data_IF_765254898400
#
_entry.id   IF_765254898400
#
_cell.length_a   1.000
_cell.length_b   1.000
_cell.length_c   1.000
_cell.angle_alpha   90.00
_cell.angle_beta   90.00
_cell.angle_gamma   90.00
#
_symmetry.space_group_name_H-M   'P 1'
#
loop_
_entity.id
_entity.type
_entity.pdbx_description
1 polymer ?
#
# COMPACT_ATOMS: atom_id res chain seq x y z
N UNK A 1 -17.92 -12.21 -41.45
CA UNK A 1 -17.89 -13.11 -40.62
C UNK A 1 -16.08 -11.99 -39.90
N UNK A 2 -15.44 -11.78 -40.81
CA UNK A 2 -14.14 -10.65 -40.10
C UNK A 2 -14.99 -9.81 -39.30
N UNK A 3 -15.49 -9.29 -39.89
CA UNK A 3 -15.71 -7.52 -39.38
C UNK A 3 -16.36 -8.12 -37.54
N UNK A 4 -17.02 -8.98 -37.62
CA UNK A 4 -17.97 -9.43 -36.14
C UNK A 4 -17.25 -10.17 -35.76
N UNK A 5 -15.98 -10.73 -36.15
CA UNK A 5 -14.61 -11.34 -35.05
C UNK A 5 -13.56 -9.95 -34.81
N UNK A 6 -13.74 -8.98 -35.31
CA UNK A 6 -13.03 -7.78 -35.02
C UNK A 6 -13.30 -6.94 -33.94
N UNK A 7 -14.71 -6.83 -34.09
CA UNK A 7 -15.42 -6.06 -33.12
C UNK A 7 -15.56 -7.17 -31.60
N UNK A 8 -15.71 -8.42 -31.92
CA UNK A 8 -15.49 -9.21 -30.58
C UNK A 8 -14.39 -8.81 -30.06
N UNK A 9 -13.11 -9.17 -30.70
CA UNK A 9 -11.63 -8.41 -30.29
C UNK A 9 -11.53 -7.64 -29.39
N UNK A 10 -11.93 -6.13 -30.36
CA UNK A 10 -11.82 -4.89 -29.41
C UNK A 10 -12.32 -5.17 -28.33
N UNK A 11 -13.87 -5.57 -28.39
CA UNK A 11 -14.69 -5.59 -26.73
C UNK A 11 -13.79 -6.68 -26.03
N UNK A 12 -13.42 -7.75 -26.39
CA UNK A 12 -12.62 -8.29 -25.45
C UNK A 12 -11.34 -7.57 -24.79
N UNK A 13 -10.47 -6.95 -25.68
CA UNK A 13 -9.31 -6.09 -25.28
C UNK A 13 -9.40 -5.32 -24.23
N UNK A 14 -10.77 -4.47 -24.83
CA UNK A 14 -11.50 -3.17 -23.50
C UNK A 14 -11.65 -3.60 -22.20
N UNK A 15 -12.44 -5.08 -22.34
CA UNK A 15 -12.83 -5.51 -20.98
C UNK A 15 -11.42 -6.20 -20.38
N UNK A 16 -10.51 -6.55 -20.92
CA UNK A 16 -9.31 -7.18 -20.43
C UNK A 16 -8.54 -6.03 -19.58
N UNK A 17 -8.54 -4.85 -21.11
CA UNK A 17 -8.33 -3.54 -20.33
C UNK A 17 -8.13 -3.07 -18.96
N UNK A 18 -9.60 -2.93 -19.08
CA UNK A 18 -10.31 -2.62 -18.03
C UNK A 18 -10.20 -3.04 -16.36
N UNK A 19 -10.68 -4.45 -16.38
CA UNK A 19 -10.06 -5.59 -15.53
C UNK A 19 -8.67 -5.08 -15.23
N UNK A 20 -7.68 -5.00 -15.85
CA UNK A 20 -6.11 -4.98 -15.45
C UNK A 20 -5.67 -2.95 -14.73
N UNK A 21 -6.37 -2.45 -15.71
CA UNK A 21 -6.64 -0.94 -14.56
C UNK A 21 -7.13 -1.06 -13.22
N UNK A 22 -8.19 -2.12 -12.88
CA UNK A 22 -8.70 -2.16 -11.70
C UNK A 22 -8.34 -2.84 -10.37
N UNK A 23 -7.23 -3.81 -10.90
CA UNK A 23 -6.48 -4.37 -10.64
C UNK A 23 -5.25 -3.92 -10.37
N UNK A 24 -4.96 -2.95 -10.60
CA UNK A 24 -3.94 -2.34 -10.80
C UNK A 24 -3.93 -1.05 -10.18
N UNK A 25 -5.05 -0.23 -9.46
CA UNK A 25 -5.41 0.06 -8.63
C UNK A 25 -5.20 -0.13 -7.22
N UNK A 26 -5.79 -0.82 -6.97
CA UNK A 26 -5.95 -2.31 -5.74
C UNK A 26 -4.66 -2.12 -5.19
N UNK A 27 -3.72 -2.69 -6.22
CA UNK A 27 -2.09 -3.04 -5.58
C UNK A 27 -1.52 -1.99 -5.39
N UNK A 28 -1.83 -0.61 -6.29
CA UNK A 28 -0.82 0.96 -5.48
C UNK A 28 -1.68 1.23 -4.56
N UNK A 29 -2.95 1.05 -4.38
CA UNK A 29 -3.38 1.13 -2.83
C UNK A 29 -2.72 0.34 -1.86
N UNK A 30 -3.05 -0.20 -1.68
CA UNK A 30 -1.97 -1.70 -1.15
C UNK A 30 -0.78 -1.28 -0.62
N UNK A 31 0.33 -0.62 -1.68
CA UNK A 31 1.44 -0.63 -1.43
C UNK A 31 1.55 0.79 -0.69
N UNK A 32 0.78 1.69 -0.90
CA UNK A 32 0.99 2.68 -0.29
C UNK A 32 0.61 2.80 1.54
N UNK A 33 -0.30 1.98 1.38
CA UNK A 33 -0.43 1.25 2.96
C UNK A 33 0.49 0.40 3.31
N UNK A 34 0.79 -0.76 2.79
CA UNK A 34 1.66 -1.94 3.44
C UNK A 34 2.91 -1.00 3.48
N UNK A 35 3.70 -0.12 2.79
CA UNK A 35 5.26 0.30 2.83
C UNK A 35 5.61 1.51 3.89
N UNK A 36 4.52 2.20 4.04
CA UNK A 36 4.36 3.21 5.36
C UNK A 36 3.64 3.18 6.01
N UNK A 37 3.05 2.20 6.53
CA UNK A 37 2.65 1.25 7.90
C UNK A 37 3.34 1.77 9.20
N UNK A 38 4.37 2.04 9.69
CA UNK A 38 5.45 2.10 10.57
C UNK A 38 5.41 4.18 10.58
N UNK A 39 5.00 4.66 9.76
CA UNK A 39 5.00 6.25 9.44
C UNK A 39 3.73 6.88 9.92
N UNK A 40 2.56 6.54 9.14
CA UNK A 40 1.45 6.63 9.42
C UNK A 40 0.06 6.12 9.65
N UNK A 41 -0.06 5.68 11.02
CA UNK A 41 -1.38 4.69 11.31
C UNK A 41 -2.28 5.04 10.84
N UNK A 42 -2.87 5.85 10.21
CA UNK A 42 -4.10 6.39 10.21
C UNK A 42 -4.47 5.79 8.56
N UNK A 43 -3.04 5.65 7.74
CA UNK A 43 -3.21 4.96 6.09
C UNK A 43 -4.18 3.90 5.71
N UNK A 44 -4.39 2.60 6.48
CA UNK A 44 -4.98 1.66 6.96
C UNK A 44 -6.41 2.20 6.90
N UNK A 45 -7.04 2.91 7.64
CA UNK A 45 -8.67 3.34 7.71
C UNK A 45 -8.53 3.69 6.68
N UNK A 46 -7.90 5.14 6.22
CA UNK A 46 -8.26 6.08 4.93
C UNK A 46 -8.49 4.94 3.55
N UNK A 47 -7.36 4.10 3.66
CA UNK A 47 -7.44 2.77 2.22
C UNK A 47 -9.03 2.20 2.76
N UNK A 48 -9.16 1.72 3.73
CA UNK A 48 -10.36 0.90 3.73
C UNK A 48 -11.68 1.66 3.44
N UNK A 49 -11.72 2.81 3.71
CA UNK A 49 -13.11 3.64 3.62
C UNK A 49 -12.61 3.79 1.99
N UNK A 50 -12.34 4.30 1.52
CA UNK A 50 -12.00 4.14 0.01
C UNK A 50 -12.35 3.23 -0.81
N UNK A 51 -11.61 1.97 -0.07
CA UNK A 51 -11.88 0.53 -1.04
C UNK A 51 -13.75 -0.07 -0.52
N UNK A 52 -14.34 0.61 0.41
CA UNK A 52 -15.79 0.62 0.27
C UNK A 52 -16.44 1.54 -0.08
N UNK A 53 -15.90 2.70 -0.37
CA UNK A 53 -16.16 3.10 -1.32
C UNK A 53 -16.15 2.71 -3.11
N UNK A 54 -15.17 2.11 -3.17
CA UNK A 54 -14.77 1.62 -4.82
C UNK A 54 -16.13 0.77 -4.68
N UNK A 55 -16.02 -0.58 -3.53
CA UNK A 55 -17.09 -1.27 -3.92
C UNK A 55 -18.14 -0.92 -4.48
N UNK A 56 -18.63 0.28 -4.29
CA UNK A 56 -20.00 0.45 -4.15
C UNK A 56 -20.17 1.42 -5.52
N UNK A 57 -19.29 1.77 -5.29
CA UNK A 57 -18.98 2.23 -7.24
C UNK A 57 -18.98 1.31 -8.42
N UNK A 58 -18.05 0.77 -8.25
CA UNK A 58 -18.10 -0.41 -9.43
C UNK A 58 -19.45 -1.45 -9.53
N UNK A 59 -20.31 -1.79 -8.12
CA UNK A 59 -21.39 -2.24 -8.44
C UNK A 59 -22.29 -1.36 -9.01
N UNK A 60 -22.63 0.02 -9.07
CA UNK A 60 -22.90 0.94 -9.76
C UNK A 60 -22.49 1.25 -11.37
N UNK A 61 -21.56 1.10 -11.67
CA UNK A 61 -20.29 0.87 -12.77
C UNK A 61 -20.91 -0.38 -13.63
N UNK A 62 -21.05 -1.34 -13.18
CA UNK A 62 -21.82 -2.79 -13.57
C UNK A 62 -22.99 -3.07 -13.80
N UNK A 63 -23.75 -2.43 -12.91
CA UNK A 63 -25.03 -2.07 -13.00
C UNK A 63 -25.63 -1.08 -13.89
N UNK A 64 -25.18 0.21 -14.27
CA UNK A 64 -25.44 1.12 -14.59
C UNK A 64 -24.99 1.67 -15.86
N UNK A 65 -23.44 1.19 -16.10
CA UNK A 65 -22.33 1.88 -17.21
C UNK A 65 -22.45 0.46 -18.48
N UNK A 66 -22.16 -0.51 -17.78
CA UNK A 66 -22.09 -1.75 -19.06
C UNK A 66 -23.11 -2.38 -19.62
N UNK A 67 -23.08 -2.86 -20.66
CA UNK A 67 -24.36 -4.51 -21.04
C UNK A 67 -23.66 -5.63 -20.58
N UNK A 68 -24.71 -6.10 -20.09
CA UNK A 68 -23.81 -7.45 -19.22
C UNK A 68 -23.21 -8.65 -20.14
N UNK A 69 -21.67 -8.89 -19.42
CA UNK A 69 -20.49 -9.21 -20.47
C UNK A 69 -21.01 -11.02 -20.16
N UNK A 70 -20.83 -11.79 -20.83
CA UNK A 70 -20.91 -13.27 -21.18
C UNK A 70 -20.06 -13.84 -19.77
N UNK A 71 -20.55 -14.60 -19.04
CA UNK A 71 -19.87 -15.12 -18.09
C UNK A 71 -18.57 -16.09 -18.68
N UNK A 72 -17.02 -15.53 -18.76
CA UNK A 72 -16.50 -16.21 -18.88
C UNK A 72 -15.68 -16.57 -17.97
N UNK A 73 -15.62 -18.46 -17.59
CA UNK A 73 -14.43 -18.89 -17.03
C UNK A 73 -12.96 -18.14 -16.92
N UNK A 74 -12.77 -17.60 -15.34
CA UNK A 74 -11.38 -16.94 -15.94
C UNK A 74 -10.66 -18.16 -14.86
N UNK A 75 -10.00 -18.88 -15.77
CA UNK A 75 -9.16 -19.82 -15.18
C UNK A 75 -7.65 -19.49 -14.67
N UNK A 76 -7.55 -18.53 -14.73
CA UNK A 76 -5.78 -18.17 -14.03
C UNK A 76 -4.96 -16.41 -14.47
N UNK A 77 -6.39 -15.12 -13.85
CA UNK A 77 -6.12 -14.14 -13.67
C UNK A 77 -5.04 -13.89 -12.56
N UNK A 78 -5.90 -15.21 -11.54
CA UNK A 78 -5.62 -14.73 -9.80
C UNK A 78 -3.87 -15.25 -9.39
N UNK A 79 -3.01 -15.55 -11.03
CA UNK A 79 -1.72 -16.19 -10.86
C UNK A 79 -0.55 -15.16 -10.73
N UNK A 80 -0.66 -14.11 -11.48
CA UNK A 80 0.34 -13.15 -11.79
C UNK A 80 -0.08 -12.20 -10.90
N UNK A 81 -1.35 -11.66 -10.40
CA UNK A 81 -1.31 -10.85 -9.34
C UNK A 81 -0.93 -11.13 -7.65
N UNK A 82 -1.37 -12.55 -7.75
CA UNK A 82 -1.21 -13.03 -6.24
C UNK A 82 0.48 -12.56 -5.89
N UNK A 83 1.43 -13.47 -6.86
CA UNK A 83 2.93 -13.01 -6.80
C UNK A 83 3.64 -11.38 -6.61
N UNK A 84 2.66 -10.63 -7.48
CA UNK A 84 3.15 -9.31 -7.10
C UNK A 84 2.52 -8.83 -5.72
N UNK A 85 1.45 -9.37 -5.23
CA UNK A 85 1.06 -9.09 -3.71
C UNK A 85 2.07 -9.34 -2.95
N UNK A 86 2.65 -10.61 -3.50
CA UNK A 86 3.54 -11.56 -2.18
C UNK A 86 4.90 -11.16 -2.28
N UNK A 87 5.48 -10.16 -3.47
CA UNK A 87 6.63 -9.77 -3.67
C UNK A 87 6.50 -8.23 -2.82
N UNK A 88 5.31 -7.46 -2.94
CA UNK A 88 5.11 -6.29 -2.52
C UNK A 88 5.04 -6.48 -0.66
N UNK A 89 4.67 -7.51 -0.15
CA UNK A 89 4.64 -7.82 0.96
C UNK A 89 6.08 -7.75 1.41
N UNK A 90 6.66 -8.58 0.81
CA UNK A 90 8.14 -8.51 1.39
C UNK A 90 8.77 -7.21 1.10
N UNK A 91 8.86 -6.56 0.12
CA UNK A 91 9.58 -5.32 0.29
C UNK A 91 9.28 -4.07 1.58
N UNK A 92 7.44 -4.43 1.59
CA UNK A 92 6.84 -4.03 2.38
C UNK A 92 7.64 -3.84 4.13
N UNK A 93 7.77 -5.43 4.17
CA UNK A 93 8.74 -5.85 5.42
C UNK A 93 9.98 -5.15 5.56
N UNK A 94 10.59 -5.62 4.67
CA UNK A 94 12.36 -4.83 4.87
C UNK A 94 11.68 -3.61 5.19
N UNK A 95 10.79 -2.55 4.26
CA UNK A 95 10.94 -0.90 4.29
C UNK A 95 11.00 -0.66 5.73
N UNK A 96 9.49 -1.22 6.56
CA UNK A 96 9.25 -1.27 7.85
C UNK A 96 10.06 -1.55 8.74
N UNK A 97 11.19 -2.54 8.79
CA UNK A 97 12.12 -3.10 9.80
C UNK A 97 12.81 -2.14 9.48
N UNK A 98 13.63 -1.30 8.31
CA UNK A 98 14.48 -0.42 8.00
C UNK A 98 14.53 0.81 8.98
N UNK A 99 12.68 1.62 8.64
CA UNK A 99 12.47 2.41 9.08
C UNK A 99 12.51 2.33 10.36
N UNK A 100 11.95 1.27 11.55
CA UNK A 100 11.79 1.17 12.84
C UNK A 100 13.54 1.27 13.38
N UNK A 101 14.06 0.66 12.57
CA UNK A 101 15.85 0.47 12.65
C UNK A 101 16.39 2.05 13.30
N UNK A 102 16.07 2.85 12.57
CA UNK A 102 16.48 4.15 11.89
C UNK A 102 16.16 5.14 13.01
N UNK A 103 14.95 4.71 13.59
CA UNK A 103 13.58 5.42 14.27
C UNK A 103 14.33 5.11 16.06
N UNK A 104 14.86 3.99 16.22
CA UNK A 104 15.25 2.90 17.19
C UNK A 104 16.73 3.79 17.75
N UNK A 105 17.48 3.83 16.74
CA UNK A 105 18.66 4.42 16.79
C UNK A 105 18.61 6.07 17.03
N UNK A 106 17.69 6.65 16.49
CA UNK A 106 18.09 7.89 16.69
C UNK A 106 17.46 8.38 18.08
N UNK A 107 16.37 7.31 18.67
CA UNK A 107 15.71 7.59 19.69
C UNK A 107 16.34 7.55 21.26
N UNK A 108 17.33 6.47 20.98
CA UNK A 108 18.84 5.60 21.50
C UNK A 108 19.50 7.30 21.50
N UNK A 109 19.85 7.34 20.68
CA UNK A 109 20.99 8.77 20.40
C UNK A 109 20.72 9.75 21.26
N UNK A 110 19.37 10.00 21.27
CA UNK A 110 19.09 11.49 21.95
C UNK A 110 18.84 11.49 23.50
N UNK A 111 18.31 9.76 23.90
CA UNK A 111 18.19 9.98 25.22
C UNK A 111 19.51 9.68 25.83
N UNK A 112 21.12 8.79 25.48
CA UNK A 112 21.80 9.09 25.46
C UNK A 112 22.26 10.27 25.93
N UNK A 113 22.62 11.36 24.98
CA UNK A 113 22.85 13.02 24.43
C UNK A 113 22.41 12.92 26.34
N UNK A 114 21.11 13.44 26.08
CA UNK A 114 20.52 13.81 27.18
C UNK A 114 20.57 13.64 28.34
N UNK A 115 21.02 12.06 28.70
CA UNK A 115 21.68 11.77 29.92
C UNK A 115 22.61 12.09 30.10
N UNK A 116 24.02 12.42 29.03
CA UNK A 116 25.02 12.69 29.12
C UNK A 116 24.85 14.41 29.73
N UNK A 117 24.08 15.07 29.00
CA UNK A 117 24.17 16.08 29.85
C UNK A 117 23.41 16.68 31.06
N UNK A 118 22.54 15.92 31.62
CA UNK A 118 22.45 15.72 33.31
C UNK A 118 23.22 15.82 34.08
N UNK A 119 24.33 14.49 33.76
CA UNK A 119 25.67 14.00 34.27
C UNK A 119 26.47 15.82 34.36
N UNK A 120 26.91 16.05 33.30
CA UNK A 120 27.55 17.44 33.33
C UNK A 120 27.26 18.40 34.05
N UNK A 121 25.52 18.78 33.86
CA UNK A 121 25.47 19.54 34.77
C UNK A 121 25.34 19.74 36.36
N UNK A 122 25.40 18.49 36.85
CA UNK A 122 25.43 18.17 38.32
C UNK A 122 27.08 18.43 38.65
N UNK A 123 27.69 17.96 37.70
CA UNK A 123 29.35 17.70 37.83
C UNK A 123 30.04 19.75 38.06
N UNK A 124 29.36 20.77 37.12
CA UNK A 124 29.25 21.88 36.86
C UNK A 124 29.22 22.56 38.08
N UNK A 125 27.84 22.05 38.68
CA UNK A 125 27.50 22.85 40.26
C UNK A 125 28.35 22.27 41.40
N UNK A 126 28.63 21.50 41.39
CA UNK A 126 30.05 20.60 42.68
C UNK A 126 31.04 21.41 42.58
N UNK A 127 31.39 21.66 41.23
CA UNK A 127 33.12 22.40 41.15
C UNK A 127 32.80 24.22 41.64
N UNK A 128 31.55 24.32 41.20
CA UNK A 128 31.35 25.85 41.91
C UNK A 128 31.39 25.97 43.37
N UNK A 129 31.27 25.05 43.92
CA UNK A 129 31.01 24.72 45.54
C UNK A 129 32.10 24.59 46.28
N UNK A 130 33.16 24.37 45.98
CA UNK A 130 34.52 24.88 46.18
C UNK A 130 35.37 25.59 45.93
#
# INVERSE_FOLDING_TARGET
QLGTMLIVNQLVDNILEGTYYDYLELYIQFGYVFLFLSIFPMAPIIAFCNNCVEIRSDSLKLCFGHKRPHQRSAKSISGSWMKAFEVMGIISVMTNCALLTYHIRTDSGNIICSARYAQTGERGSNETKV
#
